data_IF_501933915579
#
_entry.id   IF_501933915579
#
_cell.length_a   1.000
_cell.length_b   1.000
_cell.length_c   1.000
_cell.angle_alpha   90.00
_cell.angle_beta   90.00
_cell.angle_gamma   90.00
#
_symmetry.space_group_name_H-M   'P 1'
#
loop_
_entity.id
_entity.type
_entity.pdbx_description
1 polymer ?
#
# COMPACT_ATOMS: atom_id res chain seq x y z
N UNK A 1 13.85 -13.34 3.16
CA UNK A 1 13.67 -11.56 4.01
C UNK A 1 12.60 -11.07 3.43
N UNK A 2 12.04 -10.42 4.61
CA UNK A 2 10.35 -9.64 4.14
C UNK A 2 10.75 -8.44 3.75
N UNK A 3 10.34 -8.22 2.08
CA UNK A 3 10.01 -6.58 2.09
C UNK A 3 8.61 -6.12 2.64
N UNK A 4 9.03 -5.23 3.22
CA UNK A 4 7.64 -4.13 3.57
C UNK A 4 7.54 -3.20 2.70
N UNK A 5 6.50 -2.93 2.93
CA UNK A 5 6.03 -1.37 1.92
C UNK A 5 4.66 -0.53 2.93
N UNK A 6 4.44 0.33 3.03
CA UNK A 6 3.25 1.28 3.23
C UNK A 6 2.82 2.14 2.24
N UNK A 7 1.80 2.41 2.62
CA UNK A 7 0.09 2.99 2.47
C UNK A 7 0.37 4.29 2.72
N UNK A 8 0.31 6.06 2.40
CA UNK A 8 0.15 6.93 3.09
C UNK A 8 -0.60 8.01 1.78
N UNK A 9 -1.63 8.73 2.33
CA UNK A 9 -2.19 9.67 1.23
C UNK A 9 -1.68 11.20 2.12
N UNK A 10 -1.06 11.60 0.65
CA UNK A 10 -0.51 13.09 0.79
C UNK A 10 -1.03 14.03 -0.03
N UNK A 11 -1.89 15.09 0.90
CA UNK A 11 -2.26 16.24 -0.26
C UNK A 11 -1.26 17.78 0.00
N UNK A 12 -1.29 18.15 -0.40
CA UNK A 12 -0.45 19.29 -0.33
C UNK A 12 0.63 19.43 0.09
N UNK A 13 1.35 18.42 0.20
CA UNK A 13 2.91 18.27 0.78
C UNK A 13 2.52 17.71 2.48
N UNK A 14 1.56 17.49 2.63
CA UNK A 14 1.15 16.84 4.44
C UNK A 14 0.35 15.58 4.42
N UNK A 15 1.24 15.14 5.16
CA UNK A 15 0.29 13.70 4.94
C UNK A 15 -0.91 13.91 5.58
N UNK A 16 -2.09 12.81 5.24
CA UNK A 16 -3.85 12.76 5.97
C UNK A 16 -3.69 11.57 6.09
N UNK A 17 -5.56 12.07 7.08
CA UNK A 17 -5.48 10.51 7.59
C UNK A 17 -6.28 9.49 6.20
N UNK A 18 -6.20 8.28 6.51
CA UNK A 18 -6.84 7.72 5.97
C UNK A 18 -8.33 6.94 5.67
N UNK A 19 -9.20 6.73 5.20
CA UNK A 19 -10.53 6.72 5.38
C UNK A 19 -10.69 5.29 5.79
N UNK A 20 -11.10 4.73 7.04
CA UNK A 20 -11.52 3.59 7.63
C UNK A 20 -11.98 2.51 6.67
N UNK A 21 -13.30 3.56 6.19
CA UNK A 21 -14.41 2.50 5.82
C UNK A 21 -14.09 1.89 4.43
N UNK A 22 -12.92 2.79 3.81
CA UNK A 22 -12.47 2.59 2.15
C UNK A 22 -11.48 1.47 2.64
N UNK A 23 -10.84 1.50 3.69
CA UNK A 23 -9.72 -0.01 4.15
C UNK A 23 -10.56 -1.11 4.59
N UNK A 24 -11.27 -0.70 5.63
CA UNK A 24 -12.22 -2.18 5.39
C UNK A 24 -13.03 -2.93 4.15
N UNK A 25 -13.93 -1.85 3.37
CA UNK A 25 -13.85 -2.53 2.39
C UNK A 25 -13.18 -3.36 1.60
N UNK A 26 -12.14 -2.58 1.04
CA UNK A 26 -11.22 -3.88 0.69
C UNK A 26 -10.75 -4.55 1.01
N UNK A 27 -10.39 -4.77 2.41
CA UNK A 27 -9.79 -5.76 3.30
C UNK A 27 -10.30 -6.75 4.31
N UNK A 28 -11.44 -6.47 4.32
CA UNK A 28 -12.69 -7.49 5.29
C UNK A 28 -12.27 -8.54 4.03
N UNK A 29 -12.80 -8.61 3.09
CA UNK A 29 -12.94 -9.74 2.38
C UNK A 29 -12.16 -10.89 2.26
N UNK A 30 -10.89 -10.15 2.73
CA UNK A 30 -9.85 -11.02 2.61
C UNK A 30 -9.53 -11.26 3.34
N UNK A 31 -9.41 -11.09 5.22
CA UNK A 31 -9.16 -10.80 6.29
C UNK A 31 -9.53 -12.76 6.77
N UNK A 32 -8.35 -13.28 7.59
CA UNK A 32 -8.57 -14.32 7.69
C UNK A 32 -8.20 -14.64 8.69
N UNK A 33 -7.67 -13.89 9.56
CA UNK A 33 -7.04 -14.05 11.47
C UNK A 33 -7.05 -12.39 11.93
N UNK A 34 -7.42 -12.27 12.70
CA UNK A 34 -7.14 -10.87 13.57
C UNK A 34 -6.03 -11.29 14.34
N UNK A 35 -4.55 -10.27 14.20
CA UNK A 35 -3.65 -10.54 15.60
C UNK A 35 -4.10 -10.00 16.69
N UNK A 36 -2.95 -10.09 17.66
CA UNK A 36 -2.70 -9.54 18.85
C UNK A 36 -3.95 -8.48 19.23
N UNK A 37 -3.80 -7.49 18.23
CA UNK A 37 -4.44 -5.83 18.08
C UNK A 37 -5.16 -5.98 17.28
N UNK A 38 -6.36 -4.92 17.53
CA UNK A 38 -7.56 -4.56 16.59
C UNK A 38 -7.20 -3.89 15.33
N UNK A 39 -5.43 -3.52 15.31
CA UNK A 39 -5.22 -2.74 13.91
C UNK A 39 -4.07 -4.02 13.08
N UNK A 40 -3.70 -5.14 13.93
CA UNK A 40 -3.12 -5.88 13.27
C UNK A 40 -4.03 -7.19 12.29
N UNK A 41 -3.78 -7.31 11.05
CA UNK A 41 -4.87 -8.45 10.15
C UNK A 41 -3.66 -9.19 9.46
N UNK A 42 -4.38 -10.75 9.49
CA UNK A 42 -3.75 -11.70 8.77
C UNK A 42 -4.87 -11.65 7.27
N UNK A 43 -3.79 -11.11 6.06
CA UNK A 43 -4.98 -11.43 4.76
C UNK A 43 -4.55 -11.98 4.16
N UNK A 44 -5.64 -12.80 3.36
CA UNK A 44 -5.03 -14.06 2.35
C UNK A 44 -5.70 -13.48 1.02
N UNK A 45 -4.88 -13.40 -0.35
CA UNK A 45 -5.35 -13.62 -1.76
C UNK A 45 -6.09 -14.46 -1.99
N UNK A 46 -6.27 -14.27 -3.18
CA UNK A 46 -6.93 -15.46 -4.05
C UNK A 46 -6.32 -16.49 -4.51
N UNK A 47 -5.36 -16.53 -4.53
CA UNK A 47 -3.99 -17.11 -5.07
C UNK A 47 -3.18 -17.84 -3.52
N UNK A 48 -3.74 -17.86 -2.65
CA UNK A 48 -3.31 -18.30 -1.31
C UNK A 48 -2.26 -17.47 -0.62
N UNK A 49 -1.71 -16.47 -1.06
CA UNK A 49 -0.42 -15.96 -0.84
C UNK A 49 -1.45 -14.85 0.29
N UNK A 50 -0.63 -14.81 1.48
CA UNK A 50 -0.83 -14.34 2.75
C UNK A 50 0.25 -13.11 3.19
N UNK A 51 -0.20 -11.97 4.27
CA UNK A 51 0.50 -11.10 4.43
C UNK A 51 0.23 -10.58 5.92
N UNK A 52 0.36 -9.99 6.39
CA UNK A 52 0.53 -9.34 7.78
C UNK A 52 0.32 -7.92 7.64
N UNK A 53 -1.01 -6.85 7.90
CA UNK A 53 -1.18 -5.91 8.01
C UNK A 53 -1.43 -5.32 8.83
N UNK A 54 -0.48 -4.13 9.40
CA UNK A 54 -1.26 -2.76 10.23
C UNK A 54 -1.57 -1.97 9.72
N UNK A 55 -2.72 -1.55 10.26
CA UNK A 55 -3.61 -0.46 9.68
C UNK A 55 -3.69 0.79 11.13
N UNK A 56 -3.20 1.74 10.52
CA UNK A 56 -3.68 2.65 11.81
C UNK A 56 -4.19 4.16 11.01
N UNK A 57 -4.49 5.10 11.50
CA UNK A 57 -4.77 6.65 10.79
C UNK A 57 -4.00 6.82 10.11
N UNK A 58 -2.84 6.81 9.96
CA UNK A 58 -1.64 7.70 9.40
C UNK A 58 -1.03 7.02 7.83
N UNK A 59 -1.37 5.71 8.33
CA UNK A 59 -0.48 4.95 7.09
C UNK A 59 -1.25 3.24 7.58
N UNK A 60 -1.14 2.31 6.36
CA UNK A 60 -1.20 1.29 6.31
C UNK A 60 0.39 0.76 5.97
N UNK A 61 0.63 -0.66 6.76
CA UNK A 61 2.05 -1.37 6.75
C UNK A 61 1.86 -2.45 6.38
N UNK A 62 2.65 -3.40 5.04
CA UNK A 62 2.26 -4.59 5.11
C UNK A 62 3.89 -5.56 5.19
N UNK A 63 3.26 -6.30 5.62
CA UNK A 63 4.94 -6.90 5.63
C UNK A 63 4.13 -8.72 5.29
N UNK A 64 5.98 -9.03 4.96
CA UNK A 64 6.27 -10.38 4.77
C UNK A 64 5.29 -10.77 3.82
N UNK A 65 4.90 -10.26 2.40
CA UNK A 65 4.25 -10.42 1.33
C UNK A 65 4.45 -11.73 0.04
N UNK A 66 3.77 -12.27 -0.41
CA UNK A 66 4.56 -12.52 -1.68
C UNK A 66 4.34 -12.09 -2.93
N UNK A 67 4.83 -12.70 -3.55
CA UNK A 67 4.58 -12.24 -5.08
C UNK A 67 3.08 -12.19 -5.42
N UNK A 68 2.33 -11.42 -5.87
CA UNK A 68 1.04 -12.21 -6.65
C UNK A 68 0.00 -11.37 -5.80
N UNK A 69 -1.27 -12.23 -5.78
CA UNK A 69 -2.66 -11.78 -5.21
C UNK A 69 -2.34 -10.41 -4.14
N UNK A 70 -1.36 -10.77 -3.08
CA UNK A 70 -1.72 -9.98 -1.93
C UNK A 70 -0.82 -8.60 -2.78
N UNK A 71 -0.41 -8.11 -3.72
CA UNK A 71 0.00 -7.22 -4.63
C UNK A 71 -1.39 -6.71 -5.02
N UNK A 72 -2.33 -7.30 -5.32
CA UNK A 72 -3.12 -6.44 -6.07
C UNK A 72 -4.22 -6.39 -5.34
N UNK A 73 -4.14 -6.30 -3.97
CA UNK A 73 -4.66 -6.08 -2.44
C UNK A 73 -4.33 -4.58 -2.46
N UNK A 74 -2.95 -4.54 -2.50
CA UNK A 74 -2.22 -3.38 -2.00
C UNK A 74 -2.52 -2.50 -3.35
N UNK A 75 -2.91 -3.04 -4.46
CA UNK A 75 -3.05 -1.79 -5.44
C UNK A 75 -4.38 -1.46 -5.30
N UNK A 76 -5.43 -1.81 -5.14
CA UNK A 76 -6.63 -1.54 -4.94
C UNK A 76 -6.99 -0.67 -3.72
N UNK A 77 -6.33 -1.19 -2.74
CA UNK A 77 -6.14 -0.28 -1.30
C UNK A 77 -5.83 1.12 -2.11
N UNK A 78 -4.59 1.20 -2.66
CA UNK A 78 -3.89 2.86 -3.30
C UNK A 78 -4.63 3.72 -4.28
N UNK A 79 -5.40 2.63 -4.99
CA UNK A 79 -6.29 3.30 -5.94
C UNK A 79 -7.60 3.56 -5.13
N UNK A 80 -8.30 3.11 -4.25
CA UNK A 80 -9.36 3.33 -3.44
C UNK A 80 -9.58 4.81 -2.46
N UNK A 81 -7.96 4.81 -1.94
CA UNK A 81 -7.58 5.54 -1.01
C UNK A 81 -7.07 6.82 -1.37
N UNK A 82 -6.61 6.68 -2.61
CA UNK A 82 -6.00 7.53 -3.27
C UNK A 82 -4.16 7.87 -2.45
N UNK A 83 -4.01 6.61 -2.45
CA UNK A 83 -2.27 6.68 -1.69
C UNK A 83 -0.87 6.56 -2.84
N UNK A 84 -0.31 6.76 -1.70
CA UNK A 84 1.03 6.54 -2.38
C UNK A 84 1.33 5.31 -1.85
N UNK A 85 2.62 4.82 -2.36
CA UNK A 85 3.11 3.35 -1.66
C UNK A 85 4.88 3.50 -1.49
N UNK A 86 4.99 3.75 -0.16
CA UNK A 86 6.49 3.84 0.14
C UNK A 86 6.83 2.87 0.63
N UNK A 87 8.79 2.66 -0.54
CA UNK A 87 9.31 1.59 -0.30
C UNK A 87 10.52 1.84 0.12
N UNK A 88 11.60 1.17 1.29
CA UNK A 88 12.62 1.81 1.17
C UNK A 88 13.48 2.64 0.74
N UNK A 89 13.30 2.40 -0.84
CA UNK A 89 14.43 3.37 -1.55
C UNK A 89 13.57 3.97 -2.68
N UNK A 90 12.14 4.15 -2.52
CA UNK A 90 11.87 5.06 -3.32
C UNK A 90 9.74 5.28 -2.76
N UNK A 91 9.36 5.78 -3.94
CA UNK A 91 7.63 5.87 -3.75
C UNK A 91 7.05 5.43 -5.22
N UNK A 92 6.07 4.94 -5.30
CA UNK A 92 5.43 4.54 -6.26
C UNK A 92 4.04 5.45 -6.29
N UNK A 93 3.90 6.09 -7.42
CA UNK A 93 2.33 6.70 -7.42
C UNK A 93 1.30 5.60 -8.62
N UNK A 94 0.20 5.98 -9.03
CA UNK A 94 -0.82 5.62 -9.46
C UNK A 94 -1.28 6.43 -10.64
N UNK A 95 -0.48 8.22 -10.70
CA UNK A 95 -1.25 8.68 -11.48
C UNK A 95 0.20 9.62 -10.94
N UNK A 96 0.82 10.76 -12.23
CA UNK A 96 1.32 11.85 -12.23
C UNK A 96 0.77 12.64 -11.19
N UNK A 97 -0.23 13.04 -11.41
CA UNK A 97 -1.09 14.51 -10.61
C UNK A 97 -0.56 13.67 -9.01
N UNK A 98 -0.28 12.61 -8.78
CA UNK A 98 -0.13 12.63 -7.30
C UNK A 98 1.43 13.06 -6.80
N UNK A 99 1.73 13.46 -7.78
CA UNK A 99 3.09 14.02 -7.26
C UNK A 99 3.46 15.27 -6.60
N UNK A 100 2.17 16.38 -7.41
CA UNK A 100 2.29 17.76 -6.54
C UNK A 100 1.58 17.37 -5.21
N UNK A 101 1.36 16.55 -4.57
CA UNK A 101 1.00 16.34 -3.47
C UNK A 101 1.92 15.99 -2.49
N UNK A 102 2.92 15.24 -2.75
CA UNK A 102 4.15 14.80 -2.41
C UNK A 102 4.75 16.03 -1.39
N UNK A 103 5.41 15.74 -0.09
CA UNK A 103 6.43 16.45 0.63
C UNK A 103 7.82 17.06 -0.48
N UNK A 104 8.74 18.24 -0.31
CA UNK A 104 9.48 18.33 -1.38
C UNK A 104 10.23 16.99 -1.79
N UNK A 105 10.57 16.75 -0.29
CA UNK A 105 11.89 15.62 -0.62
C UNK A 105 11.52 14.19 -1.17
N UNK A 106 10.29 14.26 -1.29
CA UNK A 106 9.94 12.77 -1.79
C UNK A 106 9.37 12.80 -3.54
N UNK A 107 9.21 14.04 -4.29
CA UNK A 107 8.83 14.17 -5.49
C UNK A 107 9.91 13.42 -6.50
N UNK A 108 11.01 13.83 -6.05
CA UNK A 108 12.21 13.10 -6.93
C UNK A 108 12.14 11.89 -7.23
N UNK A 109 12.07 11.38 -5.56
CA UNK A 109 12.05 9.75 -5.61
C UNK A 109 10.92 9.07 -5.94
N UNK A 110 9.81 9.71 -6.59
CA UNK A 110 8.47 9.23 -6.80
C UNK A 110 8.58 8.33 -8.25
N UNK A 111 8.19 7.63 -8.92
CA UNK A 111 7.97 6.87 -10.06
C UNK A 111 6.30 6.50 -10.22
N UNK A 112 6.12 6.88 -10.90
CA UNK A 112 4.23 6.91 -11.76
C UNK A 112 4.48 5.52 -12.25
N UNK A 113 3.39 4.23 -11.75
CA UNK A 113 3.95 2.98 -12.49
C UNK A 113 2.01 2.99 -12.77
N UNK A 114 1.90 1.66 -13.14
CA UNK A 114 0.30 1.01 -13.61
C UNK A 114 -0.07 0.92 -12.12
N UNK A 115 -0.89 1.52 -11.52
CA UNK A 115 -1.32 0.77 -9.78
C UNK A 115 -2.08 -0.55 -10.30
N UNK A 116 -1.38 -1.72 -10.54
CA UNK A 116 -1.89 -3.10 -9.93
C UNK A 116 -0.71 -3.71 -9.91
N UNK A 117 -1.48 -4.76 -9.17
CA UNK A 117 -0.36 -6.05 -8.34
C UNK A 117 0.64 -6.27 -9.71
N UNK A 118 0.67 -6.23 -10.68
CA UNK A 118 1.72 -6.33 -11.90
C UNK A 118 2.62 -5.09 -11.99
N UNK A 119 2.08 -4.27 -11.88
CA UNK A 119 2.41 -3.04 -12.29
C UNK A 119 3.69 -2.70 -10.73
N UNK A 120 3.10 -3.18 -9.44
CA UNK A 120 3.79 -2.93 -8.28
C UNK A 120 5.06 -4.12 -8.35
N UNK A 121 4.82 -5.21 -8.19
CA UNK A 121 5.80 -5.88 -9.04
C UNK A 121 6.61 -5.61 -9.79
N UNK A 122 6.29 -5.54 -10.57
CA UNK A 122 7.79 -5.06 -11.67
C UNK A 122 8.58 -3.88 -11.01
N UNK A 123 8.09 -2.89 -10.32
CA UNK A 123 8.32 -1.97 -9.69
C UNK A 123 9.23 -2.53 -8.40
N UNK A 124 8.72 -3.85 -8.06
CA UNK A 124 9.74 -4.05 -6.70
C UNK A 124 11.54 -5.20 -7.25
N UNK A 125 10.97 -5.22 -8.49
CA UNK A 125 11.61 -6.05 -9.25
C UNK A 125 12.95 -4.97 -9.60
N UNK A 126 12.45 -4.15 -9.82
CA UNK A 126 14.29 -3.27 -10.79
C UNK A 126 14.53 -2.83 -9.29
N UNK A 127 14.48 -2.98 -7.92
CA UNK A 127 14.65 -2.51 -6.78
C UNK A 127 15.82 -3.82 -6.25
#
# INVERSE_FOLDING_TARGET
MGYGLSLHRFVNGEAETLDERVIHKVLDPHVVNLGQNVTELLVRAADGGEAEVDVSADGISVHRFPPGGVLDIVAELANCLGAAIALPDGILLGAEGQRANLPDGLREMAVVIEMTGAGIQRALDRG
#
